data_IF_560924421046
#
_entry.id   IF_560924421046
#
_cell.length_a   1.000
_cell.length_b   1.000
_cell.length_c   1.000
_cell.angle_alpha   90.00
_cell.angle_beta   90.00
_cell.angle_gamma   90.00
#
_symmetry.space_group_name_H-M   'P 1'
#
loop_
_entity.id
_entity.type
_entity.pdbx_description
1 polymer ?
#
# COMPACT_ATOMS: atom_id res chain seq x y z
N UNK A 1 6.55 -4.86 8.15
CA UNK A 1 6.53 -4.45 6.87
C UNK A 1 7.77 -4.80 6.42
N UNK A 2 7.68 -5.70 5.38
CA UNK A 2 8.86 -6.03 4.69
C UNK A 2 9.64 -4.97 3.44
N UNK A 3 9.16 -4.08 2.83
CA UNK A 3 9.59 -3.06 2.51
C UNK A 3 10.98 -2.12 3.32
N UNK A 4 10.10 -1.82 4.89
CA UNK A 4 11.10 -1.25 5.86
C UNK A 4 12.50 -2.11 6.28
N UNK A 5 12.09 -3.30 6.06
CA UNK A 5 12.97 -4.43 6.16
C UNK A 5 13.98 -4.34 5.31
N UNK A 6 13.51 -4.48 4.37
CA UNK A 6 14.49 -4.01 2.67
C UNK A 6 15.41 -2.90 2.84
N UNK A 7 14.19 -1.24 3.44
CA UNK A 7 15.54 -0.86 3.57
C UNK A 7 16.34 -0.26 4.17
N UNK A 8 16.34 -0.98 5.29
CA UNK A 8 16.66 -1.06 6.47
C UNK A 8 18.13 -1.71 6.07
N UNK A 9 18.49 -2.66 5.73
CA UNK A 9 19.23 -3.57 5.20
C UNK A 9 20.20 -3.12 3.96
N UNK A 10 19.45 -2.46 3.27
CA UNK A 10 20.45 -2.06 1.85
C UNK A 10 21.15 -0.58 2.67
N UNK A 11 20.52 0.24 3.33
CA UNK A 11 21.26 1.48 3.95
C UNK A 11 22.52 0.62 4.91
N UNK A 12 22.04 -0.42 5.28
CA UNK A 12 23.05 -0.97 6.23
C UNK A 12 24.59 -1.57 5.56
N UNK A 13 24.25 -1.35 3.87
CA UNK A 13 24.72 -2.27 3.58
C UNK A 13 25.60 -0.88 2.49
N UNK A 14 25.26 0.44 2.70
CA UNK A 14 26.15 1.09 2.07
C UNK A 14 25.55 2.01 1.25
N UNK A 15 24.14 1.06 0.62
CA UNK A 15 23.29 1.39 -0.70
C UNK A 15 22.53 2.87 -0.36
N UNK A 16 22.51 3.84 -1.45
CA UNK A 16 21.36 5.38 -1.36
C UNK A 16 19.97 4.69 -1.57
N UNK A 17 19.02 5.59 -1.32
CA UNK A 17 18.11 4.92 -1.80
C UNK A 17 17.37 6.77 -2.22
N UNK A 18 16.69 7.24 -3.20
CA UNK A 18 16.89 5.93 -4.05
C UNK A 18 17.89 6.59 -5.18
N UNK A 19 18.84 7.15 -5.03
CA UNK A 19 20.41 7.03 -5.94
C UNK A 19 20.34 5.39 -6.26
N UNK A 20 20.70 4.50 -5.44
CA UNK A 20 21.46 3.58 -6.20
C UNK A 20 20.05 2.25 -6.33
N UNK A 21 19.14 2.47 -5.62
CA UNK A 21 18.06 1.60 -5.45
C UNK A 21 16.58 1.72 -5.39
N UNK A 22 15.77 1.53 -6.08
CA UNK A 22 14.37 2.31 -5.70
C UNK A 22 13.66 1.34 -4.70
N UNK A 23 12.51 1.89 -3.98
CA UNK A 23 12.07 0.86 -3.47
C UNK A 23 10.22 1.61 -3.31
N UNK A 24 9.63 0.38 -3.94
CA UNK A 24 7.93 0.76 -3.84
C UNK A 24 7.18 -0.42 -2.73
N UNK A 25 6.73 0.23 -1.72
CA UNK A 25 5.79 -0.72 -0.95
C UNK A 25 4.69 -1.19 -1.02
N UNK A 26 3.90 -1.78 -0.30
CA UNK A 26 2.11 -1.80 -0.33
C UNK A 26 1.06 -1.58 0.99
N UNK A 27 0.22 -1.57 0.64
CA UNK A 27 -1.02 -0.83 2.24
C UNK A 27 -0.21 0.34 2.58
N UNK A 28 0.41 1.40 2.03
CA UNK A 28 0.16 2.70 2.16
C UNK A 28 0.54 2.68 3.89
N UNK A 29 1.07 2.19 4.74
CA UNK A 29 0.93 2.21 5.95
C UNK A 29 1.77 3.32 6.92
N UNK A 30 1.19 4.09 8.04
CA UNK A 30 1.36 5.05 8.57
C UNK A 30 3.25 5.19 8.72
N UNK A 31 3.82 4.41 8.86
CA UNK A 31 4.98 4.52 8.70
C UNK A 31 6.00 5.17 7.88
N UNK A 32 5.00 4.54 6.68
CA UNK A 32 5.83 5.15 5.32
C UNK A 32 5.97 6.74 5.16
N UNK A 33 5.38 7.67 6.30
CA UNK A 33 5.68 8.73 6.12
C UNK A 33 6.69 9.33 6.98
N UNK A 34 7.24 8.55 7.88
CA UNK A 34 8.06 8.75 8.88
C UNK A 34 9.13 8.33 8.68
N UNK A 35 9.52 8.12 7.55
CA UNK A 35 10.74 7.15 7.13
C UNK A 35 11.21 8.32 6.33
N UNK A 36 12.98 8.42 6.26
CA UNK A 36 13.56 9.74 5.36
C UNK A 36 14.60 8.37 4.80
N UNK A 37 14.32 8.55 3.20
CA UNK A 37 13.22 8.74 2.86
C UNK A 37 12.09 8.49 2.54
N UNK A 38 11.02 9.42 2.60
CA UNK A 38 9.43 8.83 2.77
C UNK A 38 9.16 7.40 1.37
N UNK A 39 8.73 6.70 2.22
CA UNK A 39 8.11 5.13 1.18
C UNK A 39 7.42 5.87 0.00
N UNK A 40 7.79 5.61 -0.97
CA UNK A 40 6.73 5.60 -1.99
C UNK A 40 6.05 3.89 -1.92
N UNK A 41 4.51 3.83 -2.03
CA UNK A 41 3.91 2.51 -1.75
C UNK A 41 2.31 3.03 -2.75
N UNK A 42 2.00 1.77 -2.72
CA UNK A 42 0.69 1.61 -3.07
C UNK A 42 -0.36 1.29 -2.17
N UNK A 43 -1.30 2.59 -2.32
CA UNK A 43 -2.35 2.45 -1.63
C UNK A 43 -3.54 1.73 -2.04
N UNK A 44 -4.38 1.05 -1.19
CA UNK A 44 -5.56 0.53 -1.20
C UNK A 44 -6.89 1.45 -0.43
N UNK A 45 -7.81 0.77 -1.20
CA UNK A 45 -8.80 2.24 -1.21
C UNK A 45 -9.69 1.40 0.50
N UNK A 46 -9.01 0.84 1.39
CA UNK A 46 -9.21 0.02 2.43
C UNK A 46 -11.32 0.63 2.73
N UNK A 47 -11.18 1.97 3.08
CA UNK A 47 -12.56 2.05 3.53
C UNK A 47 -13.14 2.02 2.56
N UNK A 48 -13.64 1.44 1.35
CA UNK A 48 -14.60 1.52 0.45
C UNK A 48 -14.29 -0.48 0.56
N UNK A 49 -13.48 -1.15 0.63
CA UNK A 49 -13.46 -2.41 0.77
C UNK A 49 -14.20 -2.49 1.89
N UNK A 50 -13.68 -1.66 3.45
CA UNK A 50 -14.73 -2.36 4.40
C UNK A 50 -16.22 -1.69 4.10
N UNK A 51 -16.13 -1.02 3.55
CA UNK A 51 -17.92 -0.63 3.58
C UNK A 51 -18.79 -1.87 2.18
N UNK A 52 -18.11 -1.96 1.40
CA UNK A 52 -17.89 -3.38 0.30
C UNK A 52 -18.24 -4.34 1.32
N UNK A 53 -17.20 -5.04 1.92
CA UNK A 53 -18.04 -6.09 3.04
C UNK A 53 -18.46 -6.10 3.98
N UNK A 54 -19.21 -5.23 4.58
CA UNK A 54 -20.30 -4.86 5.37
C UNK A 54 -21.62 -5.31 4.59
N UNK A 55 -21.93 -4.50 3.50
CA UNK A 55 -23.09 -3.98 2.71
C UNK A 55 -22.60 -5.91 2.03
N UNK A 56 -21.96 -6.65 1.75
CA UNK A 56 -22.45 -8.04 1.11
C UNK A 56 -22.95 -8.44 2.28
N UNK A 57 -22.18 -8.52 3.58
CA UNK A 57 -23.22 -9.58 4.60
C UNK A 57 -24.54 -9.33 5.10
N UNK A 58 -25.03 -8.06 4.84
CA UNK A 58 -26.38 -7.52 5.15
C UNK A 58 -27.07 -7.97 3.38
N UNK A 59 -26.54 -8.21 2.65
CA UNK A 59 -27.52 -7.99 1.25
C UNK A 59 -27.38 -9.69 1.92
N UNK A 60 -25.89 -10.35 1.94
CA UNK A 60 -26.86 -12.23 2.22
C UNK A 60 -27.56 -12.81 3.59
N UNK A 61 -27.49 -11.09 4.25
CA UNK A 61 -28.55 -11.70 5.96
C UNK A 61 -30.09 -11.28 5.50
N UNK A 62 -30.43 -10.61 4.41
CA UNK A 62 -31.49 -10.18 3.74
C UNK A 62 -31.93 -11.15 2.81
N UNK A 63 -31.20 -12.07 1.90
CA UNK A 63 -31.63 -12.63 0.87
C UNK A 63 -31.29 -12.06 -0.25
N UNK A 64 -31.03 -10.94 -0.47
CA UNK A 64 -30.42 -10.10 -1.66
C UNK A 64 -29.14 -10.82 -2.42
N UNK A 65 -28.88 -10.91 -3.61
CA UNK A 65 -27.94 -11.34 -4.45
C UNK A 65 -26.83 -10.67 -3.78
N UNK A 66 -25.89 -11.30 -4.17
CA UNK A 66 -24.66 -10.63 -3.37
C UNK A 66 -23.15 -10.91 -4.32
N UNK A 67 -22.71 -9.97 -5.49
CA UNK A 67 -21.46 -10.14 -5.87
C UNK A 67 -20.32 -10.39 -5.50
N UNK A 68 -19.64 -12.42 -5.73
CA UNK A 68 -19.02 -12.93 -5.71
C UNK A 68 -17.15 -12.15 -5.16
N UNK A 69 -17.01 -11.16 -6.31
CA UNK A 69 -16.01 -10.38 -6.80
C UNK A 69 -15.80 -9.19 -7.08
N UNK A 70 -15.15 -8.43 -6.08
CA UNK A 70 -15.34 -7.15 -5.96
C UNK A 70 -14.07 -6.45 -6.26
N UNK A 71 -13.70 -6.12 -7.44
CA UNK A 71 -12.53 -5.09 -7.51
C UNK A 71 -12.29 -3.91 -7.00
N UNK A 72 -11.12 -3.21 -6.65
CA UNK A 72 -10.76 -2.40 -6.57
C UNK A 72 -9.95 -1.55 -6.55
N UNK A 73 -9.52 -0.54 -7.34
CA UNK A 73 -8.42 0.46 -7.82
C UNK A 73 -7.63 0.81 -6.83
N UNK A 74 -6.65 0.18 -7.26
CA UNK A 74 -5.42 1.07 -5.89
C UNK A 74 -4.62 2.01 -7.09
N UNK A 75 -3.97 3.12 -5.67
CA UNK A 75 -3.26 4.61 -6.18
C UNK A 75 -1.97 4.35 -5.68
N UNK A 76 -1.02 4.71 -6.57
CA UNK A 76 0.67 4.73 -6.74
C UNK A 76 0.73 6.05 -5.96
N UNK A 77 1.04 6.21 -4.57
CA UNK A 77 1.78 7.28 -3.45
C UNK A 77 3.09 7.79 -3.98
N UNK A 78 3.17 8.53 -4.36
CA UNK A 78 4.86 8.65 -5.00
C UNK A 78 5.33 9.53 -3.86
N UNK A 79 6.40 9.19 -2.92
CA UNK A 79 7.09 9.77 -2.16
C UNK A 79 8.92 9.93 -2.41
N UNK A 80 9.79 9.70 -1.86
CA UNK A 80 10.92 9.83 -2.05
C UNK A 80 11.82 8.57 -2.27
N UNK A 81 11.26 7.47 -2.46
CA UNK A 81 12.01 6.40 -2.62
C UNK A 81 12.22 5.86 -3.54
N UNK A 82 11.35 6.86 -4.66
CA UNK A 82 11.11 6.53 -6.05
C UNK A 82 11.57 7.84 -7.04
N UNK A 83 12.65 7.63 -7.81
CA UNK A 83 12.84 8.70 -8.94
C UNK A 83 11.70 9.20 -10.25
N UNK A 84 11.38 10.12 -9.91
CA UNK A 84 10.72 10.76 -11.07
C UNK A 84 11.24 11.03 -12.32
N UNK A 85 10.81 10.42 -13.45
CA UNK A 85 11.77 10.90 -14.56
C UNK A 85 10.53 11.24 -15.77
#
# INVERSE_FOLDING_TARGET
MVAISVFKVLRRHGYQIPEDVQIIGFDNVALAHLMTPELTTIRQPIEDMGKTAVQCIINYATGTEVTRVNKFPVTLIKRETTIMK
#
